data_IF_195254421666
#
_entry.id   IF_195254421666
#
_cell.length_a   1.000
_cell.length_b   1.000
_cell.length_c   1.000
_cell.angle_alpha   90.00
_cell.angle_beta   90.00
_cell.angle_gamma   90.00
#
_symmetry.space_group_name_H-M   'P 1'
#
loop_
_entity.id
_entity.type
_entity.pdbx_description
1 polymer ?
#
# COMPACT_ATOMS: atom_id res chain seq x y z
N UNK A 1 -17.55 -1.61 19.53
CA UNK A 1 -16.92 -2.21 18.37
C UNK A 1 -17.84 -1.55 17.08
N UNK A 2 -17.15 -0.93 15.91
CA UNK A 2 -18.09 -0.68 15.41
C UNK A 2 -17.78 -1.56 13.68
N UNK A 3 -18.91 -1.48 12.56
CA UNK A 3 -18.61 -2.60 11.58
C UNK A 3 -17.28 -2.04 10.65
N UNK A 4 -16.71 -1.19 11.09
CA UNK A 4 -15.29 -0.80 10.38
C UNK A 4 -14.60 -0.83 11.02
N UNK A 5 -14.15 -0.92 12.15
CA UNK A 5 -13.05 -1.62 13.03
C UNK A 5 -13.00 -3.20 12.87
N UNK A 6 -14.00 -4.18 13.14
CA UNK A 6 -14.01 -5.40 12.73
C UNK A 6 -13.34 -5.33 11.33
N UNK A 7 -13.91 -5.30 10.30
CA UNK A 7 -13.28 -5.22 8.72
C UNK A 7 -11.61 -4.88 9.08
N UNK A 8 -10.98 -3.26 9.34
CA UNK A 8 -9.36 -3.28 9.96
C UNK A 8 -8.67 -4.36 10.18
N UNK A 9 -9.19 -4.98 11.83
CA UNK A 9 -9.11 -6.14 12.18
C UNK A 9 -8.84 -7.27 11.34
N UNK A 10 -9.96 -7.66 10.75
CA UNK A 10 -10.05 -8.95 9.41
C UNK A 10 -8.59 -8.87 8.36
N UNK A 11 -9.15 -7.70 8.49
CA UNK A 11 -7.86 -7.26 7.05
C UNK A 11 -6.24 -7.23 7.61
N UNK A 12 -5.67 -6.93 8.87
CA UNK A 12 -4.56 -7.16 9.60
C UNK A 12 -4.29 -9.14 9.96
N UNK A 13 -5.47 -9.69 10.30
CA UNK A 13 -5.49 -10.68 10.33
C UNK A 13 -4.70 -11.63 8.52
N UNK A 14 -5.79 -10.88 7.52
CA UNK A 14 -5.63 -11.63 5.94
C UNK A 14 -4.55 -11.13 5.93
N UNK A 15 -3.50 -10.36 6.17
CA UNK A 15 -1.79 -10.08 5.56
C UNK A 15 -0.73 -10.90 6.16
N UNK A 16 -0.96 -11.96 7.24
CA UNK A 16 -0.13 -13.26 7.65
C UNK A 16 -0.83 -14.36 6.64
N UNK A 17 -2.57 -14.15 6.20
CA UNK A 17 -2.97 -15.71 5.29
C UNK A 17 -1.62 -15.03 4.03
N UNK A 18 -2.16 -14.15 3.41
CA UNK A 18 -1.67 -13.42 2.38
C UNK A 18 -0.39 -13.91 2.30
N UNK A 19 0.58 -13.54 3.28
CA UNK A 19 2.15 -14.24 2.89
C UNK A 19 2.20 -15.09 2.85
N UNK A 20 1.61 -15.93 3.73
CA UNK A 20 1.56 -17.82 3.63
C UNK A 20 1.54 -18.05 2.30
N UNK A 21 0.42 -17.68 1.87
CA UNK A 21 0.24 -17.71 0.24
C UNK A 21 1.08 -17.58 -0.88
N UNK A 22 1.81 -16.76 -0.17
CA UNK A 22 3.03 -16.51 -1.63
C UNK A 22 4.18 -17.21 -1.30
N UNK A 23 4.54 -17.68 0.32
CA UNK A 23 5.38 -18.44 0.49
C UNK A 23 5.30 -20.18 0.01
N UNK A 24 3.77 -20.45 -0.38
CA UNK A 24 3.41 -21.33 -0.47
C UNK A 24 3.70 -21.79 -2.08
N UNK A 25 3.90 -21.02 -2.55
CA UNK A 25 3.66 -20.19 -3.95
C UNK A 25 2.29 -20.64 -4.89
N UNK A 26 1.27 -19.88 -3.90
CA UNK A 26 -0.04 -20.00 -4.43
C UNK A 26 -0.57 -18.78 -4.52
N UNK A 27 -0.32 -18.13 -5.99
CA UNK A 27 -0.81 -16.79 -6.25
C UNK A 27 -2.13 -16.85 -6.39
N UNK A 28 -2.75 -17.35 -7.00
CA UNK A 28 -4.53 -17.10 -7.48
C UNK A 28 -4.95 -17.18 -5.75
N UNK A 29 -4.52 -17.98 -4.79
CA UNK A 29 -5.27 -17.51 -3.24
C UNK A 29 -4.30 -16.26 -3.01
N UNK A 30 -3.35 -15.86 -3.47
CA UNK A 30 -2.74 -14.72 -2.60
C UNK A 30 -3.84 -13.35 -3.51
N UNK A 31 -3.86 -13.22 -4.48
CA UNK A 31 -4.73 -12.62 -5.60
C UNK A 31 -6.19 -12.71 -5.03
N UNK A 32 -6.62 -13.70 -4.31
CA UNK A 32 -8.09 -13.58 -3.89
C UNK A 32 -7.94 -12.68 -2.30
N UNK A 33 -6.90 -13.22 -1.92
CA UNK A 33 -7.00 -12.43 -0.04
C UNK A 33 -6.44 -11.02 -0.36
N UNK A 34 -6.02 -10.39 -1.07
CA UNK A 34 -5.21 -9.38 -1.34
C UNK A 34 -6.50 -8.38 -2.06
N UNK A 35 -7.04 -8.86 -2.91
CA UNK A 35 -8.38 -8.37 -3.54
C UNK A 35 -9.35 -8.15 -2.56
N UNK A 36 -9.60 -9.58 -1.53
CA UNK A 36 -10.65 -9.24 -0.75
C UNK A 36 -9.95 -8.41 0.21
N UNK A 37 -8.83 -8.16 0.81
CA UNK A 37 -8.37 -7.37 1.70
C UNK A 37 -8.64 -5.79 1.24
N UNK A 38 -8.11 -5.20 0.02
CA UNK A 38 -8.29 -4.07 -0.58
C UNK A 38 -10.09 -3.58 -0.69
N UNK A 39 -10.62 -4.56 -1.02
CA UNK A 39 -11.90 -5.04 -1.11
C UNK A 39 -12.35 -3.89 0.31
N UNK A 40 -12.27 -4.50 1.21
CA UNK A 40 -12.97 -4.61 2.61
C UNK A 40 -12.26 -3.10 3.16
N UNK A 41 -11.33 -2.44 2.97
CA UNK A 41 -10.41 -0.93 3.02
C UNK A 41 -11.00 0.04 2.33
N UNK A 42 -12.13 -0.46 0.68
CA UNK A 42 -12.34 0.66 0.23
C UNK A 42 -14.30 0.66 0.85
N UNK A 43 -14.69 -0.59 1.15
CA UNK A 43 -15.93 -0.70 2.07
C UNK A 43 -16.18 0.22 3.28
N UNK A 44 -15.09 -0.20 4.37
CA UNK A 44 -14.93 0.56 5.29
C UNK A 44 -14.94 1.80 5.51
N UNK A 45 -13.92 2.52 4.75
CA UNK A 45 -13.65 4.00 4.43
C UNK A 45 -15.05 4.73 4.02
N UNK A 46 -15.53 3.79 2.93
CA UNK A 46 -16.83 4.19 2.72
C UNK A 46 -18.17 4.51 4.10
N UNK A 47 -17.96 3.09 4.89
CA UNK A 47 -19.32 2.97 5.85
C UNK A 47 -18.85 3.73 7.22
N UNK A 48 -17.41 4.47 7.84
CA UNK A 48 -17.28 5.46 8.38
C UNK A 48 -17.69 6.54 7.80
N UNK A 49 -16.97 6.99 7.31
CA UNK A 49 -17.83 8.02 6.36
C UNK A 49 -19.28 8.67 5.83
N UNK A 50 -19.75 7.71 5.60
CA UNK A 50 -21.67 7.63 5.74
C UNK A 50 -22.11 7.40 7.01
N UNK A 51 -22.02 6.83 8.07
CA UNK A 51 -22.13 6.50 9.30
C UNK A 51 -21.62 7.35 10.40
N UNK A 52 -20.99 8.06 10.19
CA UNK A 52 -20.12 9.09 11.16
C UNK A 52 -19.61 8.10 12.64
N UNK A 53 -19.24 7.03 12.10
CA UNK A 53 -18.56 5.60 12.89
C UNK A 53 -17.46 6.01 12.95
N UNK A 54 -16.43 6.91 12.58
CA UNK A 54 -14.75 6.69 12.89
C UNK A 54 -14.77 7.06 14.46
N UNK A 55 -13.66 5.72 14.62
CA UNK A 55 -13.10 5.52 16.09
C UNK A 55 -11.57 6.30 16.07
N UNK A 56 -11.55 6.52 16.90
CA UNK A 56 -9.80 7.10 17.64
C UNK A 56 -8.91 5.76 17.11
N UNK A 57 -9.37 4.64 17.70
CA UNK A 57 -8.88 3.20 17.56
C UNK A 57 -9.06 2.77 15.87
N UNK A 58 -9.96 2.98 15.17
CA UNK A 58 -9.96 2.66 13.68
C UNK A 58 -8.63 3.57 12.95
N UNK A 59 -8.76 4.95 13.18
CA UNK A 59 -7.92 6.11 12.58
C UNK A 59 -6.05 5.91 12.74
N UNK A 60 -6.01 4.97 13.48
CA UNK A 60 -4.38 4.29 13.88
C UNK A 60 -4.04 3.08 12.98
N UNK A 61 -5.73 2.40 13.28
CA UNK A 61 -4.96 0.96 12.95
C UNK A 61 -5.46 0.68 11.23
N UNK A 62 -6.25 1.62 10.95
CA UNK A 62 -6.31 1.60 8.88
C UNK A 62 -5.10 1.93 8.63
N UNK A 63 -3.99 3.00 8.53
CA UNK A 63 -3.34 3.09 8.23
C UNK A 63 -1.75 2.17 8.28
N UNK A 64 -2.11 1.19 9.54
CA UNK A 64 -1.31 0.16 9.59
C UNK A 64 -1.55 -1.32 9.04
N UNK A 65 -2.94 -1.55 8.78
CA UNK A 65 -3.44 -2.31 8.46
C UNK A 65 -3.25 -2.52 6.66
N UNK A 66 -3.49 -0.77 6.29
CA UNK A 66 -2.48 -0.98 4.70
C UNK A 66 -1.81 -0.98 4.28
N UNK A 67 -0.51 -0.05 5.00
CA UNK A 67 0.80 -0.21 5.38
C UNK A 67 1.08 -1.97 5.10
N UNK A 68 0.68 -2.32 5.93
CA UNK A 68 1.27 -3.63 6.30
C UNK A 68 0.80 -4.57 4.89
N UNK A 69 0.02 -4.53 4.63
CA UNK A 69 -0.56 -5.23 3.27
C UNK A 69 0.56 -4.89 2.31
N UNK A 70 0.54 -3.99 1.84
CA UNK A 70 1.49 -2.80 0.29
C UNK A 70 2.72 -3.53 0.71
N UNK A 71 3.21 -3.13 2.18
CA UNK A 71 4.64 -3.59 2.38
C UNK A 71 5.30 -4.82 2.24
N UNK A 72 4.19 -5.68 2.88
CA UNK A 72 4.27 -6.70 3.13
C UNK A 72 4.23 -8.17 1.10
N UNK A 73 3.41 -7.47 0.43
CA UNK A 73 3.20 -7.68 -0.95
C UNK A 73 4.07 -7.49 -1.67
N UNK A 74 4.70 -6.37 -1.95
CA UNK A 74 6.71 -6.10 -2.26
C UNK A 74 7.28 -6.49 -1.50
N UNK A 75 7.39 -6.62 -0.74
CA UNK A 75 8.70 -7.41 0.07
C UNK A 75 8.55 -9.05 -0.20
N UNK A 76 7.40 -9.41 0.12
CA UNK A 76 7.66 -11.35 -0.29
C UNK A 76 7.01 -12.29 -1.36
N UNK A 77 7.00 -10.65 -2.65
CA UNK A 77 6.85 -11.44 -4.05
C UNK A 77 7.93 -11.21 -4.28
N UNK A 78 8.85 -10.50 -4.26
CA UNK A 78 10.20 -10.42 -4.62
C UNK A 78 11.18 -11.57 -3.94
N UNK A 79 10.70 -12.05 -2.66
CA UNK A 79 11.46 -13.00 -1.80
C UNK A 79 10.97 -14.56 -1.95
N UNK A 80 9.81 -14.30 -2.72
CA UNK A 80 9.33 -15.62 -2.95
C UNK A 80 9.61 -16.29 -4.01
N UNK A 81 9.18 -17.67 -4.74
CA UNK A 81 9.59 -18.66 -5.53
C UNK A 81 8.71 -18.31 -6.60
N UNK A 82 7.73 -17.03 -6.88
CA UNK A 82 6.63 -17.03 -7.75
C UNK A 82 7.75 -16.80 -9.57
N UNK A 83 7.38 -17.66 -10.46
CA UNK A 83 8.16 -16.94 -11.44
C UNK A 83 8.19 -15.54 -12.04
N UNK A 84 7.17 -14.76 -11.63
CA UNK A 84 6.94 -13.02 -12.01
C UNK A 84 7.17 -12.50 -10.80
N UNK A 85 7.91 -12.04 -10.80
CA UNK A 85 8.70 -11.07 -9.47
C UNK A 85 8.40 -9.65 -9.83
N UNK A 86 8.84 -8.58 -8.87
CA UNK A 86 9.40 -7.18 -8.77
C UNK A 86 10.97 -7.44 -9.20
N UNK A 87 11.32 -6.21 -9.51
CA UNK A 87 12.70 -6.26 -9.27
C UNK A 87 13.21 -5.52 -8.03
N UNK A 88 14.82 -5.55 -7.86
CA UNK A 88 14.99 -5.12 -6.42
C UNK A 88 14.75 -3.71 -6.38
N UNK A 89 15.21 -3.15 -7.23
CA UNK A 89 14.78 -1.63 -7.15
C UNK A 89 13.92 -1.16 -7.03
N UNK A 90 12.92 -1.69 -7.77
CA UNK A 90 11.39 -1.26 -7.51
C UNK A 90 10.79 -1.14 -6.45
N UNK A 91 11.18 -2.30 -5.36
CA UNK A 91 10.71 -2.56 -3.79
C UNK A 91 11.55 -1.47 -3.11
N UNK A 92 12.87 -1.19 -3.39
CA UNK A 92 13.88 -0.17 -2.59
C UNK A 92 12.87 0.76 -2.53
N UNK A 93 12.62 1.61 -4.38
CA UNK A 93 12.25 2.78 -4.21
C UNK A 93 11.12 2.82 -3.28
N UNK A 94 10.10 2.28 -3.79
CA UNK A 94 8.78 2.12 -2.90
C UNK A 94 8.69 1.96 -1.35
N UNK A 95 9.31 1.05 -0.94
CA UNK A 95 9.68 0.97 0.06
C UNK A 95 10.28 2.44 0.99
N UNK A 96 11.64 2.68 0.29
CA UNK A 96 12.13 4.33 0.82
C UNK A 96 11.23 5.37 0.79
N UNK A 97 10.27 5.35 -0.10
CA UNK A 97 9.45 6.81 -0.43
C UNK A 97 8.20 6.73 0.52
N UNK A 98 8.15 5.49 1.41
CA UNK A 98 7.22 5.63 2.62
C UNK A 98 8.00 5.90 3.97
N UNK A 99 9.13 5.33 3.75
CA UNK A 99 10.04 5.41 5.04
C UNK A 99 10.34 7.00 5.29
N UNK A 100 10.69 8.24 3.74
CA UNK A 100 11.00 8.90 4.01
C UNK A 100 9.60 9.96 4.27
N UNK A 101 8.84 10.06 3.65
CA UNK A 101 7.55 10.35 4.32
C UNK A 101 7.02 10.45 5.62
N UNK A 102 7.16 8.86 5.79
CA UNK A 102 6.79 9.08 7.67
C UNK A 102 8.09 9.48 8.48
N UNK A 103 9.51 9.66 8.19
CA UNK A 103 10.02 10.33 9.19
C UNK A 103 10.19 11.65 8.91
N UNK A 104 10.22 11.79 7.67
CA UNK A 104 10.35 13.59 7.37
C UNK A 104 8.68 14.59 7.84
N UNK A 105 7.98 13.55 8.31
CA UNK A 105 6.32 14.22 9.22
C UNK A 105 6.77 13.99 10.41
N UNK A 106 7.72 12.96 10.94
CA UNK A 106 7.78 13.16 12.14
C UNK A 106 8.66 14.07 12.88
N UNK A 107 9.89 14.47 12.13
CA UNK A 107 11.07 15.41 11.96
C UNK A 107 10.25 16.48 12.55
N UNK A 108 8.96 16.99 11.16
CA UNK A 108 8.38 18.06 11.17
C UNK A 108 7.68 18.22 12.41
N UNK A 109 7.07 16.90 12.89
CA UNK A 109 5.77 17.67 13.58
C UNK A 109 6.93 17.71 15.82
N UNK A 110 8.01 16.97 15.55
CA UNK A 110 8.59 17.42 16.72
C UNK A 110 9.04 18.83 17.12
N UNK A 111 9.46 19.28 15.32
CA UNK A 111 9.84 20.59 15.53
C UNK A 111 8.64 21.55 15.66
N UNK A 112 7.88 21.13 14.94
CA UNK A 112 6.79 22.67 15.44
C UNK A 112 5.31 22.11 15.91
N UNK A 113 5.70 21.05 16.55
CA UNK A 113 4.01 20.38 16.93
C UNK A 113 2.95 20.12 16.72
N UNK A 114 3.03 20.84 15.21
CA UNK A 114 1.82 20.36 14.87
C UNK A 114 2.29 20.00 13.66
N UNK A 115 1.22 18.64 12.40
CA UNK A 115 1.54 18.67 10.89
C UNK A 115 0.33 18.98 10.12
N UNK A 116 0.38 19.67 8.97
CA UNK A 116 -0.30 19.53 8.17
C UNK A 116 -0.21 18.19 7.16
N UNK A 117 -0.46 17.19 7.25
CA UNK A 117 -0.32 16.05 6.39
C UNK A 117 -1.45 16.25 5.23
N UNK A 118 -1.57 16.88 4.04
CA UNK A 118 -2.73 17.33 3.03
C UNK A 118 -2.47 16.15 2.50
N UNK A 119 -3.57 15.16 1.88
CA UNK A 119 -3.74 13.95 1.15
C UNK A 119 -3.24 14.77 -0.60
N UNK A 120 -2.25 14.14 -1.16
CA UNK A 120 -1.97 14.89 -2.63
C UNK A 120 -2.79 14.08 -3.34
N UNK A 121 -2.79 14.33 -4.65
CA UNK A 121 -3.20 13.82 -6.04
C UNK A 121 -2.40 12.86 -6.52
N UNK A 122 -0.94 13.20 -6.20
CA UNK A 122 0.36 12.29 -6.94
C UNK A 122 0.32 10.95 -5.43
N UNK A 123 0.44 11.41 -4.33
CA UNK A 123 0.13 10.47 -3.35
C UNK A 123 -0.98 9.45 -3.58
N UNK A 124 -2.12 9.74 -3.84
CA UNK A 124 -2.96 8.85 -4.31
C UNK A 124 -3.26 7.83 -5.56
N UNK A 125 -2.63 8.42 -6.81
CA UNK A 125 -1.77 7.65 -7.62
C UNK A 125 -1.06 6.80 -7.60
N UNK A 126 -0.28 7.07 -6.73
CA UNK A 126 0.94 6.18 -6.28
C UNK A 126 0.18 5.29 -6.09
N UNK A 127 -0.38 5.20 -4.75
CA UNK A 127 -0.95 4.12 -4.15
C UNK A 127 -2.34 3.28 -5.09
N UNK A 128 -2.77 3.87 -5.51
CA UNK A 128 -3.22 3.26 -6.65
C UNK A 128 -2.69 2.20 -8.14
N UNK A 129 -0.94 3.13 -8.35
CA UNK A 129 -0.90 2.16 -8.83
C UNK A 129 -0.25 1.06 -8.47
N UNK A 130 0.83 1.64 -7.34
CA UNK A 130 1.04 0.04 -6.09
C UNK A 130 -0.03 -1.10 -6.27
N UNK A 131 -0.84 -1.08 -5.88
CA UNK A 131 -2.36 -1.83 -5.96
C UNK A 131 -2.22 -2.37 -6.93
N UNK A 132 -2.50 -1.54 -8.38
CA UNK A 132 -2.50 -1.94 -9.68
C UNK A 132 -1.32 -3.23 -9.70
N UNK A 133 0.16 -2.88 -9.54
CA UNK A 133 1.22 -3.70 -9.93
C UNK A 133 1.24 -4.82 -8.98
N UNK A 134 0.42 -4.74 -7.78
CA UNK A 134 0.71 -5.90 -7.44
C UNK A 134 -0.60 -6.99 -7.38
N UNK A 135 -1.34 -6.60 -8.54
CA UNK A 135 -2.33 -7.39 -8.87
C UNK A 135 -2.32 -7.95 -10.10
N UNK A 136 -1.47 -7.09 -10.92
CA UNK A 136 -1.16 -7.75 -12.40
C UNK A 136 0.26 -8.66 -12.17
N UNK A 137 1.29 -8.59 -11.36
CA UNK A 137 2.32 -9.27 -11.16
C UNK A 137 1.90 -10.34 -10.34
N UNK A 138 0.85 -10.57 -9.26
CA UNK A 138 0.26 -11.95 -9.35
C UNK A 138 -1.04 -12.37 -10.24
N UNK A 139 -1.33 -11.61 -10.87
CA UNK A 139 -2.05 -12.33 -12.27
C UNK A 139 -1.26 -13.10 -13.33
N UNK A 140 -0.05 -12.25 -13.56
CA UNK A 140 0.56 -12.85 -14.38
C UNK A 140 1.58 -14.03 -13.77
N UNK A 141 1.44 -14.81 -12.63
CA UNK A 141 1.97 -16.00 -12.39
C UNK A 141 0.83 -17.00 -12.06
N UNK A 142 -0.38 -16.49 -12.70
CA UNK A 142 -1.42 -17.48 -12.77
C UNK A 142 -1.85 -17.49 -14.22
N UNK A 143 -2.08 -16.40 -14.81
CA UNK A 143 -2.31 -16.19 -16.27
C UNK A 143 -0.88 -15.41 -17.05
N UNK A 144 -0.94 -15.98 -18.18
CA UNK A 144 -0.19 -15.47 -19.41
C UNK A 144 -0.63 -13.69 -19.37
N UNK A 145 0.24 -12.94 -18.93
CA UNK A 145 0.23 -11.69 -18.87
C UNK A 145 1.60 -11.52 -19.79
N UNK A 146 1.11 -10.16 -20.72
CA UNK A 146 2.46 -9.51 -21.53
C UNK A 146 3.76 -8.81 -20.54
N UNK A 147 5.10 -9.56 -20.91
CA UNK A 147 5.82 -8.85 -19.89
C UNK A 147 6.22 -7.52 -20.40
N UNK A 148 5.83 -6.60 -21.45
CA UNK A 148 5.87 -5.14 -21.97
C UNK A 148 4.59 -4.26 -20.94
N UNK A 149 3.50 -5.19 -20.54
CA UNK A 149 2.27 -4.86 -19.76
C UNK A 149 2.69 -4.82 -18.09
N UNK A 150 3.39 -5.63 -17.60
CA UNK A 150 4.38 -5.65 -16.01
C UNK A 150 5.03 -4.64 -15.94
N UNK A 151 6.32 -4.55 -17.09
CA UNK A 151 7.44 -3.28 -17.17
C UNK A 151 6.50 -2.11 -17.17
N UNK A 152 5.47 -1.63 -18.27
CA UNK A 152 4.83 -0.56 -17.99
C UNK A 152 4.59 -0.15 -16.64
N UNK A 153 3.74 -0.90 -16.13
CA UNK A 153 2.97 -1.13 -14.77
C UNK A 153 3.98 -0.64 -13.69
N UNK A 154 4.89 -1.36 -13.76
CA UNK A 154 6.25 -1.43 -13.08
C UNK A 154 6.58 0.44 -12.95
N UNK A 155 7.40 0.47 -14.30
CA UNK A 155 7.78 2.02 -14.72
C UNK A 155 6.78 3.06 -14.07
N UNK A 156 5.59 3.26 -14.80
CA UNK A 156 4.75 4.38 -14.25
C UNK A 156 4.63 4.15 -12.83
N UNK A 157 4.35 3.08 -11.68
CA UNK A 157 4.25 3.46 -10.25
C UNK A 157 5.51 4.00 -9.95
N UNK A 158 6.97 3.70 -10.28
CA UNK A 158 7.76 4.17 -9.87
C UNK A 158 7.66 5.63 -10.11
N UNK A 159 7.36 6.03 -11.28
CA UNK A 159 7.29 7.62 -12.00
C UNK A 159 6.56 8.39 -11.18
N UNK A 160 5.39 7.76 -10.86
CA UNK A 160 4.41 8.49 -9.82
C UNK A 160 5.10 8.58 -8.38
N UNK A 161 5.83 7.34 -7.92
CA UNK A 161 6.30 6.89 -6.67
C UNK A 161 7.30 8.09 -6.53
N UNK A 162 7.97 8.73 -7.57
CA UNK A 162 9.48 9.77 -7.48
C UNK A 162 8.74 11.05 -7.07
N UNK A 163 7.18 11.09 -7.86
CA UNK A 163 6.96 12.29 -8.17
C UNK A 163 6.16 12.98 -6.77
N UNK A 164 5.42 11.48 -6.19
CA UNK A 164 5.00 11.60 -4.78
C UNK A 164 5.81 12.19 -4.05
N UNK A 165 7.17 11.33 -3.83
CA UNK A 165 8.19 11.62 -2.66
C UNK A 165 8.61 13.08 -2.95
N UNK A 166 8.83 13.79 -4.10
CA UNK A 166 9.21 14.95 -4.06
C UNK A 166 7.98 16.05 -3.82
N UNK A 167 6.78 15.61 -4.17
CA UNK A 167 5.44 16.43 -3.92
C UNK A 167 5.45 16.61 -2.05
N UNK A 168 5.46 15.78 -1.18
CA UNK A 168 5.72 15.52 0.19
C UNK A 168 7.18 16.36 0.48
N UNK A 169 8.04 16.15 0.21
CA UNK A 169 9.36 16.85 0.33
C UNK A 169 9.02 18.03 0.14
N UNK A 170 9.00 18.67 -0.85
CA UNK A 170 8.20 20.39 -1.02
C UNK A 170 7.22 20.95 -0.18
N UNK A 171 6.06 20.04 -0.14
CA UNK A 171 5.07 20.72 0.95
C UNK A 171 5.87 20.53 2.68
N UNK A 172 6.65 19.60 3.21
CA UNK A 172 7.27 19.39 4.28
C UNK A 172 8.22 20.78 4.37
N UNK A 173 8.98 20.61 3.46
CA UNK A 173 9.79 22.13 3.84
C UNK A 173 9.33 23.27 3.82
N UNK A 174 8.25 23.60 3.42
CA UNK A 174 7.47 24.95 3.18
C UNK A 174 6.93 25.27 4.71
N UNK A 175 6.68 23.67 5.71
CA UNK A 175 6.27 23.67 6.88
C UNK A 175 6.99 24.58 8.38
N UNK A 176 8.53 24.00 7.81
CA UNK A 176 9.43 24.17 8.52
C UNK A 176 10.35 26.11 8.38
#
# INVERSE_FOLDING_TARGET
MNLANILTILRIFLVPIFVISIGYNKPLLALIIFTIAGLTDALDGFIARKFNQETILGKILDPIADKSLLVSSFIFIYNSELDIKFPYWFVVIVISRDIFILLGSSVIYLLKGSLKVEPTIFGKATTFFQILSIIIVLTANIIFVPNLLIDFVIYITTMFTIISALTYLNNGLKQL
#
